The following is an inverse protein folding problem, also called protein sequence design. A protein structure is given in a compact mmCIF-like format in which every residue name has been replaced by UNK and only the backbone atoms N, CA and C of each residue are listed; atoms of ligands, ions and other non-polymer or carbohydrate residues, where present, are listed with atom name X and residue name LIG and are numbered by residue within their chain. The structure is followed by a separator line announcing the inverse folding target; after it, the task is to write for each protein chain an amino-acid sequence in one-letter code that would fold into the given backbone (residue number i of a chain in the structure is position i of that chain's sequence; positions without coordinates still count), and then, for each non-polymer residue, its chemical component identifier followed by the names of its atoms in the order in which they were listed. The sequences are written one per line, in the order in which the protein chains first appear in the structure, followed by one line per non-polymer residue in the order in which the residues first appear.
data_IF_035808675683
#
_entry.id   IF_035808675683
#
_cell.length_a   1.000
_cell.length_b   1.000
_cell.length_c   1.000
_cell.angle_alpha   90.00
_cell.angle_beta   90.00
_cell.angle_gamma   90.00
#
_symmetry.space_group_name_H-M   'P 1'
#
loop_
_entity.id
_entity.type
_entity.pdbx_description
1 polymer ?
#
# COMPACT_ATOMS: atom_id res chain seq x y z
N UNK A 1 5.24 -12.79 -4.12
CA UNK A 1 5.31 -12.35 -2.85
C UNK A 1 4.03 -12.27 -2.43
N UNK A 2 3.29 -13.06 -1.22
CA UNK A 2 2.13 -12.81 -0.53
C UNK A 2 1.93 -11.97 -0.82
N UNK A 3 0.34 -11.74 -0.90
CA UNK A 3 -0.26 -10.47 -1.49
C UNK A 3 0.01 -9.34 0.05
N UNK A 4 -0.22 -10.15 1.49
CA UNK A 4 -0.45 -9.64 2.54
C UNK A 4 1.27 -8.98 3.40
N UNK A 5 1.92 -9.60 2.71
CA UNK A 5 3.81 -8.81 3.04
C UNK A 5 3.72 -7.53 2.17
N UNK A 6 3.22 -7.66 0.81
CA UNK A 6 3.22 -6.16 -0.16
C UNK A 6 2.52 -5.16 0.29
N UNK A 7 1.45 -5.61 0.67
CA UNK A 7 0.46 -4.28 1.61
C UNK A 7 0.76 -3.62 2.67
N UNK A 8 1.76 -4.21 3.83
CA UNK A 8 2.40 -3.82 4.86
C UNK A 8 3.46 -3.01 4.44
N UNK A 9 4.34 -3.93 3.80
CA UNK A 9 5.49 -2.92 3.00
C UNK A 9 5.29 -1.47 2.23
N UNK A 10 3.90 -1.59 1.35
CA UNK A 10 3.62 -0.36 1.06
C UNK A 10 3.29 0.82 1.40
N UNK A 11 2.24 0.03 2.75
CA UNK A 11 1.97 1.38 3.70
C UNK A 11 3.31 1.44 4.46
N UNK A 12 4.38 1.37 4.86
CA UNK A 12 5.25 1.43 5.46
C UNK A 12 6.22 2.69 4.50
N UNK A 13 6.58 2.19 3.41
CA UNK A 13 7.02 2.93 2.37
C UNK A 13 6.21 4.33 2.11
N UNK A 14 4.66 4.27 1.92
CA UNK A 14 4.21 5.49 1.52
C UNK A 14 4.09 6.42 2.68
N UNK A 15 4.01 6.12 3.81
CA UNK A 15 4.01 5.99 5.80
C UNK A 15 4.76 7.04 5.62
N UNK A 16 6.62 6.31 5.36
CA UNK A 16 7.73 6.96 5.25
C UNK A 16 7.79 8.48 4.14
N UNK A 17 7.33 7.92 3.30
CA UNK A 17 7.62 9.16 2.18
C UNK A 17 6.64 10.56 2.61
N UNK A 18 5.30 10.08 2.87
CA UNK A 18 4.90 10.81 3.55
C UNK A 18 5.28 12.20 4.78
N UNK A 19 5.66 11.29 5.58
CA UNK A 19 6.75 12.22 6.39
C UNK A 19 8.09 13.29 6.26
N UNK A 20 8.54 12.30 5.35
CA UNK A 20 9.59 13.35 4.62
C UNK A 20 9.30 14.31 3.73
N UNK A 21 7.84 13.90 3.02
CA UNK A 21 7.28 15.01 2.46
C UNK A 21 6.53 16.29 3.02
N UNK A 22 6.39 16.09 4.18
CA UNK A 22 5.18 16.79 4.83
C UNK A 22 7.40 18.04 5.82
N UNK A 23 7.47 17.22 6.20
CA UNK A 23 8.57 17.84 7.06
C UNK A 23 9.66 18.32 5.87
N UNK A 24 9.54 18.63 4.66
CA UNK A 24 10.28 19.16 3.68
C UNK A 24 11.21 20.66 4.14
N UNK A 25 9.79 21.42 4.52
CA UNK A 25 11.01 22.63 5.56
C UNK A 25 11.53 22.20 6.37
N UNK A 26 11.51 21.51 6.97
CA UNK A 26 12.34 21.10 8.46
C UNK A 26 13.82 20.44 8.00
N UNK A 27 13.50 19.98 6.94
CA UNK A 27 14.96 19.10 6.35
C UNK A 27 15.32 20.30 5.76
N UNK A 28 14.72 21.21 4.80
CA UNK A 28 16.00 22.26 3.98
C UNK A 28 16.42 23.43 5.64
N UNK A 29 16.16 23.90 6.52
CA UNK A 29 16.56 24.66 7.52
C UNK A 29 17.65 23.23 8.31
N UNK A 30 17.66 22.18 8.22
CA UNK A 30 18.31 20.97 8.66
C UNK A 30 19.90 20.71 7.96
N UNK A 31 19.73 20.37 6.77
CA UNK A 31 20.76 20.79 5.76
C UNK A 31 21.54 22.00 5.63
N UNK A 32 20.92 23.19 5.87
CA UNK A 32 21.92 24.67 6.15
C UNK A 32 21.58 24.99 4.63
N UNK A 33 20.02 24.75 4.27
CA UNK A 33 19.65 26.36 2.92
C UNK A 33 19.36 27.45 3.51
N UNK A 34 20.80 28.29 3.00
CA UNK A 34 21.06 29.64 3.25
C UNK A 34 19.70 30.42 3.22
N UNK A 35 19.33 31.11 4.52
CA UNK A 35 18.62 32.42 5.00
C UNK A 35 18.07 33.23 3.75
N UNK A 36 19.44 34.04 3.33
CA UNK A 36 19.77 34.61 2.05
C UNK A 36 19.04 34.58 0.93
N UNK A 37 19.19 33.80 0.90
CA UNK A 37 18.30 32.75 -0.76
C UNK A 37 17.77 33.30 -0.69
N UNK A 38 16.55 34.07 -1.74
CA UNK A 38 15.37 34.46 -1.72
C UNK A 38 14.58 34.38 -3.13
N UNK A 39 13.55 33.12 -2.94
CA UNK A 39 12.90 33.48 -4.53
C UNK A 39 11.67 34.13 -4.18
N UNK A 40 11.19 34.84 -5.07
CA UNK A 40 10.20 36.09 -5.19
C UNK A 40 9.90 37.07 -4.67
N UNK A 41 11.29 37.04 -3.16
CA UNK A 41 11.22 37.79 -1.79
C UNK A 41 10.86 37.01 -0.71
N UNK A 42 10.63 35.91 -0.92
CA UNK A 42 10.53 34.56 -0.04
C UNK A 42 11.78 34.00 0.42
N UNK A 43 12.03 33.51 1.76
CA UNK A 43 12.93 32.42 1.96
C UNK A 43 12.83 31.16 0.81
N UNK A 44 13.84 30.81 0.46
CA UNK A 44 13.90 29.47 -0.17
C UNK A 44 13.92 28.44 0.37
N UNK A 45 13.71 28.26 1.52
CA UNK A 45 13.19 26.79 2.40
C UNK A 45 11.79 26.55 2.37
N UNK A 46 10.86 28.46 2.71
CA UNK A 46 9.47 28.16 3.07
C UNK A 46 8.75 27.55 1.22
N UNK A 47 9.49 28.33 0.47
CA UNK A 47 9.02 27.81 -1.14
C UNK A 47 9.63 26.36 -1.27
N UNK A 48 10.39 26.06 -0.93
CA UNK A 48 10.54 24.23 -1.05
C UNK A 48 9.77 23.48 0.10
N UNK A 49 9.19 24.03 1.57
CA UNK A 49 7.98 23.40 2.03
C UNK A 49 6.66 23.48 1.25
N UNK A 50 6.47 24.68 0.50
CA UNK A 50 5.21 24.95 -0.08
C UNK A 50 5.02 23.79 -1.50
N UNK A 51 5.81 24.12 -2.25
CA UNK A 51 6.18 23.61 -3.64
C UNK A 51 6.46 22.05 -3.69
N UNK A 52 7.42 21.24 -2.82
CA UNK A 52 8.02 20.06 -2.29
C UNK A 52 7.32 19.67 -1.57
N UNK A 53 6.75 20.08 -0.46
CA UNK A 53 5.57 19.50 1.05
C UNK A 53 4.15 19.35 0.27
N UNK A 54 3.46 20.69 -0.59
CA UNK A 54 2.34 20.12 -0.56
C UNK A 54 2.02 19.98 -2.10
N UNK A 55 2.44 20.39 -2.91
CA UNK A 55 2.61 19.46 -4.17
C UNK A 55 3.31 18.08 -4.75
N UNK A 56 4.03 17.87 -3.83
CA UNK A 56 4.91 16.33 -3.89
C UNK A 56 4.28 15.24 -3.01
N UNK A 57 3.68 16.23 -1.91
CA UNK A 57 2.72 14.93 -0.93
C UNK A 57 1.30 14.66 -2.58
N UNK A 58 0.76 15.57 -3.06
CA UNK A 58 -0.37 15.51 -4.11
C UNK A 58 -0.40 14.17 -4.98
N UNK A 59 1.42 14.46 -5.46
CA UNK A 59 2.31 13.41 -6.77
C UNK A 59 2.59 12.40 -5.78
N UNK A 60 2.28 12.32 -4.84
CA UNK A 60 2.91 11.31 -4.02
C UNK A 60 1.45 10.56 -3.59
N UNK A 61 0.79 11.14 -3.12
CA UNK A 61 -1.04 10.36 -3.14
C UNK A 61 -1.71 9.84 -4.62
N UNK A 62 -1.45 10.75 -5.88
CA UNK A 62 -2.07 9.72 -6.78
C UNK A 62 -1.30 8.99 -7.30
N UNK A 63 0.31 8.37 -6.93
CA UNK A 63 0.64 7.32 -7.07
C UNK A 63 0.64 6.48 -5.95
N UNK A 64 0.36 7.13 -4.55
CA UNK A 64 -0.32 5.68 -3.74
C UNK A 64 -1.78 5.08 -4.29
N UNK A 65 -2.99 6.18 -4.73
CA UNK A 65 -4.28 5.53 -5.48
C UNK A 65 -4.00 4.49 -6.60
N UNK A 66 -2.98 4.34 -7.20
CA UNK A 66 -3.17 3.67 -8.27
C UNK A 66 -1.73 2.42 -8.02
N UNK A 67 -1.30 2.54 -7.39
CA UNK A 67 -0.73 1.40 -6.36
C UNK A 67 -1.82 0.51 -5.44
N UNK A 68 -2.07 1.10 -4.80
CA UNK A 68 -3.00 0.59 -3.92
C UNK A 68 -4.45 -0.77 -4.60
N UNK A 69 -5.01 0.08 -5.68
CA UNK A 69 -6.24 -0.18 -6.74
C UNK A 69 -5.42 -1.60 -7.31
N UNK A 70 -3.86 -1.47 -7.62
CA UNK A 70 -3.06 -2.67 -8.51
C UNK A 70 -2.85 -3.96 -7.37
N UNK A 71 -2.92 -3.21 -5.71
CA UNK A 71 -2.74 -4.55 -5.53
C UNK A 71 -4.22 -5.04 -4.54
N UNK A 72 -5.06 -3.89 -4.67
CA UNK A 72 -5.98 -4.75 -4.25
C UNK A 72 -6.66 -6.03 -5.37
N UNK A 73 -6.53 -5.66 -6.40
CA UNK A 73 -6.84 -6.66 -7.97
C UNK A 73 -6.25 -7.78 -7.68
N UNK A 74 -4.45 -7.60 -7.20
CA UNK A 74 -3.80 -8.66 -7.19
C UNK A 74 -3.80 -9.48 -6.05
N UNK A 75 -4.90 -9.23 -4.94
CA UNK A 75 -5.56 -10.06 -3.49
C UNK A 75 -6.30 -10.22 -4.44
N UNK A 76 -7.71 -9.70 -5.04
CA UNK A 76 -8.12 -10.61 -5.10
C UNK A 76 -8.43 -11.45 -6.00
N UNK A 77 -7.11 -11.13 -7.07
CA UNK A 77 -6.84 -12.62 -8.17
C UNK A 77 -6.05 -13.76 -7.09
N UNK A 78 -5.32 -13.62 -6.26
CA UNK A 78 -4.73 -14.83 -5.14
C UNK A 78 -6.00 -15.36 -4.56
N UNK A 79 -6.90 -14.12 -4.00
CA UNK A 79 -7.94 -15.06 -3.50
C UNK A 79 -8.72 -16.39 -4.26
N UNK A 80 -9.14 -15.61 -5.33
CA UNK A 80 -9.88 -16.51 -6.72
C UNK A 80 -9.32 -17.73 -6.86
N UNK A 81 -8.04 -18.25 -6.97
CA UNK A 81 -6.99 -19.18 -7.08
C UNK A 81 -7.09 -20.08 -5.91
N UNK A 82 -7.14 -19.67 -4.82
CA UNK A 82 -7.43 -19.97 -3.72
C UNK A 82 -8.33 -21.20 -3.00
N UNK A 83 -9.88 -19.84 -3.63
CA UNK A 83 -11.02 -20.55 -3.33
C UNK A 83 -11.68 -21.62 -3.93
N UNK A 84 -11.09 -22.37 -5.06
CA UNK A 84 -11.48 -23.44 -6.11
C UNK A 84 -11.04 -24.67 -5.11
N UNK A 85 -9.43 -24.59 -4.45
CA UNK A 85 -9.07 -25.54 -4.28
C UNK A 85 -9.78 -25.77 -2.53
N UNK A 86 -10.52 -25.10 -2.01
CA UNK A 86 -11.24 -24.81 -0.65
C UNK A 86 -12.44 -25.56 -0.73
N UNK A 87 -12.73 -24.89 -1.81
CA UNK A 87 -14.63 -25.49 -1.99
C UNK A 87 -14.20 -26.85 -2.55
N UNK A 88 -13.44 -27.65 -3.62
CA UNK A 88 -13.49 -29.04 -3.67
C UNK A 88 -12.61 -30.12 -2.84
N UNK A 89 -11.77 -29.12 -1.82
CA UNK A 89 -11.94 -30.33 -0.16
C UNK A 89 -12.79 -30.26 0.34
N UNK A 90 -13.83 -29.12 0.45
CA UNK A 90 -14.82 -29.32 1.34
C UNK A 90 -16.06 -30.14 0.73
N UNK A 91 -15.96 -29.81 -0.59
CA UNK A 91 -17.04 -31.38 -1.61
C UNK A 91 -16.76 -32.24 -1.47
N UNK A 92 -15.26 -32.82 -1.75
CA UNK A 92 -14.56 -33.94 -1.53
C UNK A 92 -15.00 -34.71 0.07
N UNK A 93 -14.33 -34.39 0.76
CA UNK A 93 -15.04 -34.46 1.98
C UNK A 93 -16.71 -34.58 2.51
N UNK A 94 -17.22 -33.66 2.50
CA UNK A 94 -18.96 -33.99 2.02
C UNK A 94 -19.17 -35.61 1.44
N UNK A 95 -18.82 -35.59 0.36
CA UNK A 95 -19.24 -36.67 -0.72
C UNK A 95 -18.40 -37.96 0.35
N UNK A 96 -17.13 -37.68 0.56
CA UNK A 96 -16.63 -38.90 1.33
C UNK A 96 -17.46 -39.51 2.27
N UNK A 97 -17.77 -38.38 3.27
CA UNK A 97 -18.56 -38.65 4.54
C UNK A 97 -20.16 -39.18 4.32
N UNK A 98 -20.92 -38.86 3.14
CA UNK A 98 -22.05 -39.40 2.36
C UNK A 98 -21.98 -40.55 2.51
N UNK A 99 -21.08 -41.06 1.76
CA UNK A 99 -20.17 -42.42 1.50
C UNK A 99 -20.09 -43.14 2.04
N UNK A 100 -19.67 -42.94 3.30
CA UNK A 100 -19.64 -43.55 4.71
C UNK A 100 -20.62 -43.99 5.53
N UNK A 101 -21.55 -43.16 5.61
CA UNK A 101 -22.92 -43.15 6.12
C UNK A 101 -24.02 -44.19 5.55
N UNK A 102 -23.98 -44.19 4.07
CA UNK A 102 -24.69 -44.98 3.16
C UNK A 102 -24.30 -46.24 3.54
N UNK A 103 -23.05 -46.87 3.42
CA UNK A 103 -22.37 -48.00 3.60
C UNK A 103 -22.47 -48.64 4.86
N UNK A 104 -22.69 -47.90 6.01
CA UNK A 104 -22.88 -48.29 7.70
C UNK A 104 -24.11 -48.28 7.58
N UNK A 105 -25.65 -48.65 6.73
CA UNK A 105 -26.24 -48.84 6.81
C UNK A 105 -27.34 -50.51 6.08
N UNK A 106 -26.20 -51.07 5.38
CA UNK A 106 -26.19 -52.02 4.84
C UNK A 106 -26.35 -53.35 5.77
#
# INVERSE_FOLDING_TARGET
MNAYKKEWTSTLVFGALYVVLAHTGLFAIAFGVDNDTRVLGFPLHYFIAIVLGSAGILAVSIVWNRYADQLESEIEAENNKTAPEAASATGALAAANGFAREGAQS
#
